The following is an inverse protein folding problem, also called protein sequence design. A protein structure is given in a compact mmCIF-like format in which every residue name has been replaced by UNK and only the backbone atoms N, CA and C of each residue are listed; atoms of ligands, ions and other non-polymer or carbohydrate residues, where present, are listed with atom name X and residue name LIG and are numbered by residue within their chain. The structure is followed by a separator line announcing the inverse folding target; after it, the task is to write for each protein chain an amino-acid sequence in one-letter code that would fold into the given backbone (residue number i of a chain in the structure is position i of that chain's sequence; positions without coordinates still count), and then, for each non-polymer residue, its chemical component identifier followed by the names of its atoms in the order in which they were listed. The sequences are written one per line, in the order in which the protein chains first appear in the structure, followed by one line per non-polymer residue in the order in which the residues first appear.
data_IF_033438219284
#
_entry.id   IF_033438219284
#
_cell.length_a   1.000
_cell.length_b   1.000
_cell.length_c   1.000
_cell.angle_alpha   90.00
_cell.angle_beta   90.00
_cell.angle_gamma   90.00
#
_symmetry.space_group_name_H-M   'P 1'
#
loop_
_entity.id
_entity.type
_entity.pdbx_description
1 polymer ?
#
# COMPACT_ATOMS: atom_id res chain seq x y z
N UNK A 1 -11.26 7.22 -24.00
CA UNK A 1 -10.91 6.20 -22.78
C UNK A 1 -11.84 5.65 -22.27
N UNK A 2 -11.71 4.29 -21.95
CA UNK A 2 -12.17 3.66 -21.19
C UNK A 2 -11.62 3.36 -19.99
N UNK A 3 -11.99 3.79 -18.69
CA UNK A 3 -11.55 4.11 -17.60
C UNK A 3 -11.88 2.73 -16.61
N UNK A 4 -11.10 2.01 -16.27
CA UNK A 4 -11.50 0.67 -15.31
C UNK A 4 -11.36 1.17 -14.27
N UNK A 5 -11.89 0.86 -13.04
CA UNK A 5 -11.41 1.02 -11.39
C UNK A 5 -11.59 -0.50 -11.08
N UNK A 6 -10.74 -1.03 -10.15
CA UNK A 6 -10.77 -2.12 -9.43
C UNK A 6 -10.88 -2.11 -8.08
N UNK A 7 -11.72 -2.31 -7.15
CA UNK A 7 -11.32 -2.83 -5.55
C UNK A 7 -10.63 -4.43 -5.43
N UNK A 8 -9.24 -4.05 -4.96
CA UNK A 8 -8.46 -5.49 -4.84
C UNK A 8 -9.23 -6.37 -3.68
N UNK A 9 -8.52 -7.27 -4.28
CA UNK A 9 -8.61 -8.34 -3.30
C UNK A 9 -8.89 -8.14 -1.71
N UNK A 10 -9.99 -8.20 -0.97
CA UNK A 10 -10.14 -7.81 0.45
C UNK A 10 -10.43 -6.07 1.20
N UNK A 11 -10.69 -5.62 -0.41
CA UNK A 11 -10.97 -3.95 -0.47
C UNK A 11 -12.27 -3.93 -1.19
N UNK A 12 -13.01 -2.78 -0.37
CA UNK A 12 -14.23 -1.76 -1.16
C UNK A 12 -15.11 -2.95 -1.50
N UNK A 13 -15.78 -3.05 -2.42
CA UNK A 13 -16.69 -4.20 -2.78
C UNK A 13 -16.16 -5.82 -3.04
N UNK A 14 -14.92 -5.79 -3.07
CA UNK A 14 -14.62 -7.09 -3.03
C UNK A 14 -14.23 -7.89 -1.81
N UNK A 15 -14.79 -9.04 -2.27
CA UNK A 15 -15.15 -9.91 -1.11
C UNK A 15 -14.36 -11.37 -1.33
N UNK A 16 -14.14 -12.06 -0.04
CA UNK A 16 -14.52 -12.17 1.78
C UNK A 16 -13.57 -10.51 1.70
N UNK A 17 -14.11 -9.51 2.44
CA UNK A 17 -13.22 -8.08 3.14
C UNK A 17 -11.98 -8.84 4.18
N UNK A 18 -11.32 -7.71 4.00
CA UNK A 18 -9.73 -8.02 4.59
C UNK A 18 -9.55 -9.67 4.58
N UNK A 19 -10.15 -10.26 3.95
CA UNK A 19 -9.31 -11.91 3.17
C UNK A 19 -7.95 -11.49 3.46
N UNK A 20 -7.34 -12.59 3.83
CA UNK A 20 -5.89 -12.31 3.54
C UNK A 20 -5.31 -13.37 3.01
N UNK A 21 -6.01 -14.74 2.64
CA UNK A 21 -5.51 -16.11 2.35
C UNK A 21 -5.46 -15.80 0.80
N UNK A 22 -4.72 -16.16 -0.29
CA UNK A 22 -4.43 -15.82 -1.11
C UNK A 22 -4.57 -14.60 -1.73
N UNK A 23 -3.66 -13.91 -1.09
CA UNK A 23 -3.63 -12.21 -0.90
C UNK A 23 -2.46 -11.29 -1.13
N UNK A 24 -1.51 -12.10 -2.37
CA UNK A 24 0.06 -11.52 -2.57
C UNK A 24 -0.20 -10.59 -3.70
N UNK A 25 0.88 -10.15 -3.88
CA UNK A 25 1.14 -9.38 -4.81
C UNK A 25 1.37 -9.98 -6.65
N UNK A 26 1.37 -11.52 -6.57
CA UNK A 26 1.44 -12.39 -7.62
C UNK A 26 -0.06 -12.65 -8.09
N UNK A 27 -1.18 -12.67 -6.71
CA UNK A 27 -2.56 -12.35 -7.08
C UNK A 27 -2.93 -11.74 -7.39
N UNK A 28 -2.36 -10.35 -7.11
CA UNK A 28 -2.91 -8.75 -8.00
C UNK A 28 -3.03 -8.77 -8.79
N UNK A 29 -1.65 -9.36 -9.45
CA UNK A 29 -1.13 -9.00 -10.81
C UNK A 29 -1.97 -9.96 -11.81
N UNK A 30 -2.27 -11.22 -11.27
CA UNK A 30 -3.01 -12.06 -11.74
C UNK A 30 -4.54 -11.76 -12.35
N UNK A 31 -5.24 -11.26 -11.25
CA UNK A 31 -6.24 -10.24 -11.00
C UNK A 31 -6.26 -8.77 -12.34
N UNK A 32 -5.40 -8.22 -12.28
CA UNK A 32 -5.29 -7.54 -13.81
C UNK A 32 -5.30 -8.21 -15.16
N UNK A 33 -5.04 -9.14 -14.81
CA UNK A 33 -4.87 -10.10 -16.40
C UNK A 33 -6.39 -10.65 -16.25
N UNK A 34 -7.18 -11.07 -15.50
CA UNK A 34 -8.08 -11.78 -15.73
C UNK A 34 -9.45 -10.61 -15.90
N UNK A 35 -8.86 -9.43 -15.69
CA UNK A 35 -10.22 -8.12 -15.70
C UNK A 35 -9.71 -7.69 -16.67
N UNK A 36 -8.43 -7.78 -17.37
CA UNK A 36 -8.24 -7.61 -19.00
C UNK A 36 -9.36 -8.26 -20.07
N UNK A 37 -9.28 -9.88 -19.91
CA UNK A 37 -9.80 -11.33 -20.08
C UNK A 37 -11.46 -10.73 -19.82
N UNK A 38 -11.87 -10.61 -18.96
CA UNK A 38 -13.47 -10.77 -18.55
C UNK A 38 -13.64 -9.27 -19.53
N UNK A 39 -13.20 -8.03 -20.00
CA UNK A 39 -13.58 -7.01 -20.50
C UNK A 39 -13.30 -7.62 -21.99
N UNK A 40 -12.74 -8.54 -22.38
CA UNK A 40 -12.27 -9.01 -23.57
C UNK A 40 -11.26 -7.99 -24.44
N UNK A 41 -10.31 -7.00 -23.48
CA UNK A 41 -9.37 -6.64 -24.06
C UNK A 41 -8.41 -6.94 -25.09
N UNK A 42 -8.64 -8.40 -25.92
CA UNK A 42 -7.65 -9.46 -26.32
C UNK A 42 -7.06 -8.99 -27.45
N UNK A 43 -5.61 -8.75 -26.86
CA UNK A 43 -4.89 -7.96 -27.49
C UNK A 43 -4.51 -6.95 -27.71
N UNK A 44 -5.34 -6.48 -26.94
CA UNK A 44 -5.08 -5.13 -27.11
C UNK A 44 -3.85 -4.38 -25.59
N UNK A 45 -3.49 -3.65 -25.63
CA UNK A 45 -2.30 -3.16 -24.74
C UNK A 45 -3.57 -2.16 -24.08
N UNK A 46 -3.13 -2.31 -22.50
CA UNK A 46 -3.78 -1.33 -21.25
C UNK A 46 -2.84 -0.21 -20.70
N UNK A 47 -3.39 1.30 -20.97
CA UNK A 47 -2.86 2.12 -19.84
C UNK A 47 -2.73 1.60 -18.25
N UNK A 48 -1.53 1.54 -17.94
CA UNK A 48 -1.84 1.61 -16.01
C UNK A 48 -1.85 2.75 -15.09
N UNK A 49 -2.71 3.07 -14.60
CA UNK A 49 -2.57 4.21 -13.95
C UNK A 49 -2.84 3.88 -11.94
N UNK A 50 -1.78 3.93 -11.42
CA UNK A 50 -1.47 3.92 -10.12
C UNK A 50 -0.41 4.93 -9.40
N UNK A 51 -1.26 5.39 -8.03
CA UNK A 51 -0.39 5.57 -6.94
C UNK A 51 0.05 4.88 -5.62
N UNK A 52 1.02 5.65 -4.96
CA UNK A 52 1.69 4.86 -4.11
C UNK A 52 1.75 3.35 -4.67
N UNK A 53 1.04 2.22 -3.06
CA UNK A 53 0.98 1.00 -3.97
C UNK A 53 0.43 0.50 -5.14
N UNK A 54 -0.16 1.37 -5.35
CA UNK A 54 -0.86 1.10 -7.29
C UNK A 54 -0.10 1.14 -8.24
N UNK A 55 1.06 2.32 -7.51
CA UNK A 55 2.20 2.66 -8.75
C UNK A 55 3.36 1.29 -8.62
N UNK A 56 3.32 0.71 -7.56
CA UNK A 56 4.51 -0.60 -7.36
C UNK A 56 3.64 -1.60 -8.35
N UNK A 57 2.89 -1.70 -8.03
CA UNK A 57 1.61 -2.74 -8.57
C UNK A 57 1.71 -2.65 -9.91
N UNK A 58 1.62 -1.40 -10.44
CA UNK A 58 1.78 -1.24 -12.26
C UNK A 58 2.68 -1.12 -12.47
N UNK A 59 3.76 -0.96 -11.86
CA UNK A 59 5.29 -1.69 -12.21
C UNK A 59 5.57 -2.93 -12.15
N UNK A 60 5.33 -3.69 -11.69
CA UNK A 60 5.42 -5.08 -11.05
C UNK A 60 4.58 -5.94 -11.90
N UNK A 61 3.37 -5.67 -12.85
CA UNK A 61 2.62 -5.91 -13.89
C UNK A 61 3.24 -5.76 -14.82
N UNK A 62 3.80 -4.82 -15.19
CA UNK A 62 4.50 -4.45 -16.62
C UNK A 62 5.59 -4.89 -16.66
N UNK A 63 6.92 -5.39 -15.47
CA UNK A 63 8.08 -6.15 -15.61
C UNK A 63 7.42 -7.38 -16.17
N UNK A 64 6.03 -7.81 -15.52
CA UNK A 64 5.66 -9.15 -15.67
C UNK A 64 5.27 -9.76 -17.17
N UNK A 65 4.51 -8.80 -17.52
CA UNK A 65 3.56 -8.80 -18.83
C UNK A 65 3.61 -7.43 -19.91
N UNK A 66 5.31 -7.08 -20.16
CA UNK A 66 5.45 -5.97 -20.76
C UNK A 66 4.92 -5.85 -22.12
N UNK A 67 4.36 -6.34 -22.76
CA UNK A 67 4.14 -6.85 -23.64
C UNK A 67 2.37 -6.49 -23.64
N UNK A 68 1.55 -6.45 -22.39
CA UNK A 68 0.28 -5.63 -22.24
C UNK A 68 0.15 -4.74 -21.81
N UNK A 69 1.53 -4.11 -21.92
CA UNK A 69 1.08 -2.40 -21.90
C UNK A 69 1.70 -1.39 -22.47
N UNK A 70 0.75 -0.35 -22.60
CA UNK A 70 0.95 0.71 -23.77
C UNK A 70 1.80 1.14 -23.18
N UNK A 71 0.89 2.16 -21.99
CA UNK A 71 1.55 3.25 -21.31
C UNK A 71 1.32 3.46 -20.12
N UNK A 72 2.00 4.06 -18.91
CA UNK A 72 1.81 3.90 -17.52
C UNK A 72 1.99 5.80 -17.12
N UNK A 73 1.16 6.13 -16.25
CA UNK A 73 0.81 7.23 -15.69
C UNK A 73 0.87 6.58 -14.16
N UNK A 74 2.22 6.81 -13.51
CA UNK A 74 2.50 7.04 -11.90
C UNK A 74 2.60 8.11 -10.91
N UNK A 75 1.87 7.94 -10.14
CA UNK A 75 2.27 9.02 -8.95
C UNK A 75 2.36 8.56 -7.36
N UNK A 76 3.67 9.29 -6.83
CA UNK A 76 3.92 9.35 -5.23
C UNK A 76 4.61 7.88 -5.57
N UNK A 77 5.53 7.36 -6.33
CA UNK A 77 6.08 6.63 -6.59
C UNK A 77 6.68 5.34 -5.77
N UNK A 78 6.08 4.15 -4.87
CA UNK A 78 6.25 3.14 -4.11
C UNK A 78 7.06 2.37 -4.67
N UNK A 79 8.16 1.40 -4.67
CA UNK A 79 8.95 0.40 -5.25
C UNK A 79 8.66 -0.61 -4.48
N UNK A 80 8.43 -0.81 -3.21
CA UNK A 80 7.97 -2.27 -2.56
C UNK A 80 9.54 -2.55 -1.51
N UNK A 81 10.35 -1.51 -1.79
CA UNK A 81 11.44 -1.69 -0.79
C UNK A 81 11.86 -1.92 0.75
N UNK A 82 11.78 -2.83 0.92
CA UNK A 82 12.03 -2.59 2.74
C UNK A 82 12.87 -0.81 3.09
N UNK A 83 13.96 -0.49 2.66
CA UNK A 83 14.27 0.89 3.07
C UNK A 83 12.97 1.94 2.87
N UNK A 84 11.99 1.63 2.07
CA UNK A 84 10.57 2.63 1.72
C UNK A 84 9.60 2.17 2.72
N UNK A 85 9.44 1.18 3.37
CA UNK A 85 8.80 0.52 4.62
C UNK A 85 9.51 1.03 6.08
N UNK A 86 10.80 1.19 5.65
CA UNK A 86 11.34 1.25 7.15
C UNK A 86 11.15 2.21 7.77
N UNK A 87 11.58 3.66 6.48
CA UNK A 87 11.38 4.81 6.41
C UNK A 87 9.85 5.45 6.75
N UNK A 88 8.81 4.68 6.35
CA UNK A 88 7.37 5.09 6.85
C UNK A 88 7.18 4.43 8.79
N UNK A 89 7.83 2.91 8.69
CA UNK A 89 7.19 2.40 9.60
C UNK A 89 8.29 2.51 11.28
N UNK A 90 9.27 2.88 10.81
CA UNK A 90 10.40 2.88 11.83
C UNK A 90 10.69 3.97 12.37
N UNK A 91 11.28 5.34 11.62
CA UNK A 91 11.48 6.66 12.27
C UNK A 91 11.63 7.57 11.05
N UNK A 92 11.82 7.13 10.04
CA UNK A 92 12.12 7.97 8.95
C UNK A 92 10.63 9.70 9.00
N UNK A 93 9.71 9.22 9.55
CA UNK A 93 8.37 10.38 9.58
C UNK A 93 8.76 10.93 10.82
N UNK A 94 9.09 10.70 11.84
CA UNK A 94 9.75 11.44 12.87
C UNK A 94 10.41 13.38 12.65
N UNK A 95 11.36 13.62 12.09
CA UNK A 95 11.43 14.60 11.82
C UNK A 95 10.83 15.36 11.18
N UNK A 96 9.93 14.83 10.86
CA UNK A 96 8.79 15.45 9.80
C UNK A 96 7.33 15.60 10.53
N UNK A 97 6.53 14.85 11.69
CA UNK A 97 5.78 14.37 11.90
C UNK A 97 5.61 14.14 13.25
N UNK A 98 6.38 14.82 14.04
CA UNK A 98 7.07 14.39 15.55
C UNK A 98 5.79 13.71 16.32
N UNK A 99 4.38 14.56 16.55
CA UNK A 99 3.30 14.15 17.17
C UNK A 99 2.33 12.88 16.61
N UNK A 100 2.28 13.05 15.05
CA UNK A 100 1.94 11.69 14.40
C UNK A 100 2.71 10.79 14.99
N UNK A 101 4.12 10.45 14.88
CA UNK A 101 5.20 9.41 15.13
C UNK A 101 5.26 8.99 16.79
N UNK A 102 4.92 10.45 17.91
CA UNK A 102 4.74 9.53 18.83
C UNK A 102 3.61 9.37 19.40
N UNK A 103 2.60 9.44 18.62
CA UNK A 103 1.14 8.56 18.85
C UNK A 103 1.49 6.83 18.53
N UNK A 104 2.32 6.72 17.31
CA UNK A 104 2.09 5.85 16.68
C UNK A 104 3.37 4.57 18.10
N UNK A 105 4.07 5.38 18.15
CA UNK A 105 5.20 4.31 19.26
C UNK A 105 4.83 4.27 20.21
N UNK A 106 4.06 5.10 20.98
CA UNK A 106 4.16 5.15 21.95
C UNK A 106 3.42 3.90 23.00
N UNK A 107 2.88 3.08 21.84
CA UNK A 107 2.16 2.35 22.38
C UNK A 107 2.84 0.67 21.93
N UNK A 108 3.97 0.92 21.24
CA UNK A 108 4.66 0.26 21.29
C UNK A 108 5.49 -0.61 22.25
N UNK A 109 5.75 -1.52 22.85
CA UNK A 109 7.15 -1.85 23.97
C UNK A 109 7.95 -1.61 23.52
N UNK A 110 9.26 -1.31 24.05
CA UNK A 110 10.56 -0.93 23.67
C UNK A 110 11.32 -1.77 23.07
N UNK A 111 11.04 -2.97 23.41
CA UNK A 111 11.94 -4.34 23.14
C UNK A 111 11.24 -4.54 21.61
N UNK A 112 10.03 -4.35 21.29
CA UNK A 112 9.24 -4.47 19.77
C UNK A 112 9.50 -3.44 18.84
N UNK A 113 9.99 -2.50 19.64
CA UNK A 113 10.44 -1.04 18.41
C UNK A 113 11.05 -1.03 17.12
N UNK A 114 12.05 -2.19 17.58
CA UNK A 114 13.24 -2.85 16.01
C UNK A 114 12.25 -3.04 14.90
N UNK A 115 10.64 -3.60 15.19
CA UNK A 115 9.87 -4.03 14.66
C UNK A 115 8.44 -4.01 14.42
N UNK A 116 8.77 -2.80 14.42
CA UNK A 116 6.79 -1.94 14.39
C UNK A 116 5.95 -2.63 13.73
N UNK A 117 6.18 -2.68 12.22
CA UNK A 117 5.43 -3.29 11.38
C UNK A 117 4.63 -5.29 12.29
N UNK A 118 5.68 -5.59 12.88
CA UNK A 118 5.21 -6.76 13.08
C UNK A 118 4.23 -7.04 14.30
N UNK A 119 4.64 -5.94 15.43
CA UNK A 119 4.01 -5.65 16.41
C UNK A 119 2.20 -5.15 15.69
N UNK A 120 2.15 -4.60 15.14
CA UNK A 120 1.46 -3.70 14.52
C UNK A 120 0.33 -4.87 13.83
N UNK A 121 0.88 -5.74 12.84
CA UNK A 121 0.42 -6.67 12.17
C UNK A 121 -0.50 -7.80 13.71
N UNK A 122 0.40 -8.48 14.37
CA UNK A 122 -0.10 -9.33 15.59
C UNK A 122 -0.98 -8.32 16.26
N UNK A 123 -1.45 -6.67 16.59
CA UNK A 123 -2.08 -6.22 17.49
C UNK A 123 -3.40 -5.64 16.12
N UNK A 124 -3.21 -5.85 15.54
CA UNK A 124 -4.36 -4.91 14.12
C UNK A 124 -5.58 -7.01 14.17
N UNK A 125 -4.62 -7.71 14.54
CA UNK A 125 -5.82 -8.90 14.39
C UNK A 125 -5.87 -9.46 15.33
N UNK A 126 -5.73 -8.77 16.63
CA UNK A 126 -6.05 -9.31 17.88
C UNK A 126 -7.79 -9.58 17.78
N UNK A 127 -7.96 -10.42 18.93
CA UNK A 127 -9.44 -11.00 19.39
C UNK A 127 -10.12 -9.67 19.77
N UNK A 128 -9.13 -9.56 21.14
CA UNK A 128 -10.37 -8.16 21.87
C UNK A 128 -10.25 -6.94 20.52
N UNK A 129 -11.46 -6.69 20.41
CA UNK A 129 -11.91 -5.95 19.19
C UNK A 129 -11.66 -4.43 19.68
N UNK A 130 -11.04 -3.88 20.83
CA UNK A 130 -11.03 -2.63 21.54
C UNK A 130 -9.35 -2.41 21.77
N UNK A 131 -8.44 -3.35 21.19
CA UNK A 131 -6.88 -3.54 21.15
C UNK A 131 -6.53 -3.58 19.61
N UNK A 132 -7.71 -4.01 18.61
CA UNK A 132 -7.63 -4.09 17.68
C UNK A 132 -7.88 -2.41 16.94
N UNK A 133 -8.54 -1.96 17.02
CA UNK A 133 -9.22 -0.51 16.99
C UNK A 133 -8.43 0.15 17.06
N UNK A 134 -7.95 0.29 18.67
CA UNK A 134 -6.71 1.35 18.60
C UNK A 134 -5.11 1.03 17.90
N UNK A 135 -5.08 -0.31 17.50
CA UNK A 135 -3.77 -0.22 17.27
C UNK A 135 -4.58 0.16 15.47
N UNK A 136 -5.35 -0.10 14.68
CA UNK A 136 -6.02 0.24 13.40
C UNK A 136 -5.75 1.64 13.10
N UNK A 137 -6.54 2.58 14.33
CA UNK A 137 -6.45 4.65 14.55
C UNK A 137 -5.27 4.87 14.13
N UNK A 138 -4.19 4.39 15.41
CA UNK A 138 -2.61 4.80 14.88
C UNK A 138 -1.79 4.53 13.88
N UNK A 139 -1.86 3.11 13.53
CA UNK A 139 -1.49 2.72 12.19
C UNK A 139 -2.18 3.66 11.01
N UNK A 140 -3.13 3.83 10.71
CA UNK A 140 -4.22 4.29 10.06
C UNK A 140 -3.57 6.61 10.16
N UNK A 141 -3.46 6.74 11.36
CA UNK A 141 -2.84 8.17 12.01
C UNK A 141 -1.68 8.22 11.04
N UNK A 142 -0.70 7.44 11.47
CA UNK A 142 0.88 7.56 10.74
C UNK A 142 0.98 7.95 9.90
N UNK A 143 0.11 6.83 8.58
CA UNK A 143 0.22 7.06 7.28
C UNK A 143 -0.30 8.88 7.02
N UNK A 144 -1.76 8.87 7.17
CA UNK A 144 -2.41 9.49 6.91
C UNK A 144 -1.65 11.48 6.80
N UNK A 145 -1.09 11.50 8.39
CA UNK A 145 -0.27 12.62 8.71
C UNK A 145 0.83 12.96 7.93
N UNK A 146 1.70 11.86 6.88
CA UNK A 146 2.42 12.04 5.80
C UNK A 146 1.67 12.47 4.54
N UNK A 147 0.48 12.32 4.57
CA UNK A 147 -0.27 12.33 3.38
C UNK A 147 -0.78 13.91 3.65
N UNK A 148 -0.68 14.57 4.17
CA UNK A 148 -1.44 15.87 4.51
C UNK A 148 -0.24 16.96 4.63
N UNK A 149 -1.17 18.41 4.32
CA UNK A 149 0.23 19.60 4.30
C UNK A 149 -0.16 20.02 5.63
N UNK A 150 -1.19 19.90 6.43
CA UNK A 150 -1.61 20.29 7.62
C UNK A 150 -2.25 18.61 8.59
N UNK A 151 -1.12 18.18 9.37
CA UNK A 151 -0.92 17.27 10.11
C UNK A 151 -1.80 17.35 10.84
N UNK A 152 -2.16 18.08 11.56
CA UNK A 152 -3.20 18.28 12.63
C UNK A 152 -4.40 18.50 12.49
N UNK A 153 -5.05 18.22 11.20
CA UNK A 153 -6.05 18.06 10.25
C UNK A 153 -6.50 16.91 10.48
N UNK A 154 -5.41 16.04 10.09
CA UNK A 154 -5.52 15.16 9.73
C UNK A 154 -5.33 13.96 11.16
N UNK A 155 -5.05 14.43 12.34
CA UNK A 155 -4.32 13.52 13.48
C UNK A 155 -5.84 13.92 14.29
N UNK A 156 -6.50 14.95 14.29
CA UNK A 156 -7.69 15.13 15.10
C UNK A 156 -9.14 14.41 14.60
N UNK A 157 -9.02 14.64 13.01
CA UNK A 157 -9.88 13.47 12.27
C UNK A 157 -9.84 11.55 12.55
N UNK A 158 -8.32 11.66 12.66
CA UNK A 158 -8.52 9.88 12.64
C UNK A 158 -8.09 9.17 14.15
N UNK A 159 -7.83 10.17 15.07
CA UNK A 159 -7.82 10.19 16.57
C UNK A 159 -9.53 9.60 17.14
N UNK A 160 -10.47 10.24 16.44
CA UNK A 160 -11.78 10.82 16.96
C UNK A 160 -12.52 9.65 16.01
N UNK A 161 -12.27 9.14 15.03
CA UNK A 161 -12.92 8.05 14.29
C UNK A 161 -13.55 7.08 15.02
N UNK A 162 -14.30 6.49 14.59
CA UNK A 162 -15.27 4.65 14.53
C UNK A 162 -14.20 3.88 13.70
N UNK A 163 -13.83 3.24 14.04
CA UNK A 163 -13.10 2.15 12.73
C UNK A 163 -14.48 1.38 12.24
N UNK A 164 -14.34 1.65 10.96
CA UNK A 164 -15.23 1.15 10.38
C UNK A 164 -14.49 -0.15 9.27
N UNK A 165 -15.50 -0.81 8.65
CA UNK A 165 -14.85 -1.55 7.41
C UNK A 165 -13.34 -1.81 6.96
N UNK A 166 -13.66 -0.47 6.10
CA UNK A 166 -12.72 1.06 5.26
C UNK A 166 -11.18 0.78 5.57
N UNK A 167 -11.38 1.65 7.09
CA UNK A 167 -10.33 1.35 7.71
C UNK A 167 -8.94 0.23 8.29
N UNK A 168 -10.51 -0.81 8.57
CA UNK A 168 -10.01 -2.07 9.36
C UNK A 168 -9.12 -2.45 8.42
N UNK A 169 -9.85 -3.14 6.52
CA UNK A 169 -8.81 -3.41 5.57
C UNK A 169 -8.10 -3.18 4.74
N UNK A 170 -8.06 -1.54 4.95
CA UNK A 170 -6.86 -0.78 4.70
C UNK A 170 -5.69 -1.71 5.67
N UNK A 171 -5.65 -1.38 7.38
CA UNK A 171 -4.30 -1.56 8.31
C UNK A 171 -4.07 -2.85 7.97
N UNK A 172 -5.01 -4.13 8.24
CA UNK A 172 -4.35 -5.50 8.10
C UNK A 172 -4.15 -5.63 6.34
N UNK A 173 -4.82 -5.60 5.47
CA UNK A 173 -3.75 -5.62 4.37
C UNK A 173 -2.33 -4.96 4.16
N UNK A 174 -2.58 -3.68 4.45
CA UNK A 174 -1.38 -2.97 4.38
C UNK A 174 -0.44 -3.76 4.94
N UNK A 175 -0.41 -3.85 6.54
CA UNK A 175 0.46 -4.68 7.36
C UNK A 175 0.99 -6.01 6.87
N UNK A 176 0.09 -7.05 6.41
CA UNK A 176 -0.09 -8.16 5.49
C UNK A 176 1.27 -8.12 4.22
N UNK A 177 1.14 -7.10 3.31
CA UNK A 177 2.13 -6.86 2.72
C UNK A 177 3.49 -6.44 3.21
N UNK A 178 3.49 -5.36 3.97
CA UNK A 178 5.04 -5.13 4.58
C UNK A 178 5.12 -6.00 5.47
N UNK A 179 5.04 -7.07 6.58
CA UNK A 179 5.45 -8.00 6.86
C UNK A 179 5.76 -9.27 6.16
N UNK A 180 5.32 -9.61 5.03
CA UNK A 180 5.94 -10.20 4.09
C UNK A 180 6.67 -9.58 2.59
N UNK A 181 7.20 -8.30 3.03
CA UNK A 181 7.83 -7.73 2.52
C UNK A 181 7.52 -7.44 1.17
N UNK A 182 6.51 -6.82 0.99
CA UNK A 182 5.03 -7.00 -0.55
C UNK A 182 4.91 -8.31 -1.63
N UNK A 183 5.60 -9.31 -1.36
CA UNK A 183 5.74 -10.34 -1.59
C UNK A 183 6.51 -10.72 -2.51
N UNK A 184 7.77 -9.97 -2.76
CA UNK A 184 8.58 -9.42 -3.50
C UNK A 184 10.09 -9.58 -3.04
N UNK A 185 11.13 -9.85 -4.08
CA UNK A 185 12.55 -9.67 -3.49
C UNK A 185 12.51 -8.34 -3.30
N UNK A 186 13.45 -8.03 -2.15
CA UNK A 186 13.90 -6.92 -2.02
C UNK A 186 14.29 -6.07 -3.44
N UNK A 187 14.43 -4.60 -3.83
CA UNK A 187 14.73 -4.05 -5.13
C UNK A 187 13.98 -4.76 -6.43
N UNK A 188 13.15 -5.87 -6.22
CA UNK A 188 12.72 -6.21 -7.77
C UNK A 188 12.33 -5.18 -8.87
N UNK A 189 11.98 -4.11 -8.48
CA UNK A 189 11.05 -3.35 -9.29
C UNK A 189 12.50 -2.84 -10.23
N UNK A 190 13.57 -2.32 -9.36
CA UNK A 190 15.24 -2.11 -9.70
C UNK A 190 15.71 -3.03 -10.46
N UNK A 191 15.76 -4.09 -10.44
CA UNK A 191 16.75 -5.39 -10.86
C UNK A 191 16.20 -5.56 -12.33
N UNK A 192 14.71 -5.46 -12.51
CA UNK A 192 13.52 -5.40 -13.62
C UNK A 192 13.67 -3.95 -14.59
N UNK A 193 14.05 -3.08 -14.12
CA UNK A 193 13.77 -1.92 -14.39
C UNK A 193 13.78 -1.74 -16.45
N UNK A 194 15.34 -2.49 -16.45
CA UNK A 194 15.52 -2.83 -17.75
C UNK A 194 14.36 -3.24 -19.15
N UNK A 195 13.01 -4.26 -18.13
CA UNK A 195 12.21 -4.51 -19.16
C UNK A 195 11.14 -3.45 -18.87
N UNK A 196 11.20 -2.30 -18.63
CA UNK A 196 10.34 -0.88 -18.42
C UNK A 196 10.67 0.18 -19.67
N UNK A 197 11.81 -0.07 -20.17
CA UNK A 197 13.12 0.60 -21.18
C UNK A 197 11.95 0.92 -22.18
N UNK A 198 11.01 0.19 -22.67
CA UNK A 198 10.15 0.33 -24.08
C UNK A 198 8.73 0.66 -23.90
N UNK A 199 8.46 1.59 -22.38
CA UNK A 199 7.33 1.56 -22.35
C UNK A 199 7.40 2.89 -21.56
N UNK A 200 6.62 4.00 -22.68
CA UNK A 200 6.01 5.08 -22.39
C UNK A 200 6.00 5.49 -21.08
N UNK A 201 6.88 5.96 -19.71
CA UNK A 201 5.81 6.39 -18.57
C UNK A 201 6.02 7.70 -17.85
N UNK A 202 4.78 8.23 -17.45
CA UNK A 202 4.71 9.27 -17.38
C UNK A 202 4.90 9.05 -15.54
N UNK A 203 5.54 9.84 -14.72
CA UNK A 203 5.30 9.83 -13.29
C UNK A 203 5.39 11.33 -12.37
N UNK A 204 4.54 11.52 -11.65
CA UNK A 204 3.89 12.83 -10.79
C UNK A 204 4.26 12.12 -9.50
N UNK A 205 5.71 13.14 -9.05
CA UNK A 205 5.68 13.06 -7.77
C UNK A 205 5.99 14.41 -6.94
N UNK A 206 5.76 14.33 -5.84
CA UNK A 206 5.72 15.37 -5.17
C UNK A 206 7.31 15.66 -4.61
N UNK A 207 7.09 17.06 -4.31
CA UNK A 207 8.70 17.54 -3.96
C UNK A 207 9.33 17.02 -2.72
N UNK A 208 8.38 16.63 -1.83
CA UNK A 208 8.68 16.21 -0.50
C UNK A 208 8.12 14.47 0.02
N UNK A 209 7.90 14.11 -1.39
CA UNK A 209 7.23 12.52 -1.30
C UNK A 209 7.92 12.14 -1.31
#
# INVERSE_FOLDING_TARGET
HHVIFHDQRGCGKSIPFGELKNNTTQDLVEDINKIAEHLKFNNKKITLYGGSWGSALALIYAVKHPKNVEKMLIYCVYTGTKKETDYIQQSGLKPHFPESWENYINIVPADKRNDTVKYYYDKIRDKNQEIADEHIRRWNTNESSAMSIDPDLANIKLNNQEVDDKARSVAIIECHFFVNNCFIPDKYIYDNAKKLSKIPILIVQGRHD
#
